data_IF_900698209546
#
_entry.id   IF_900698209546
#
_cell.length_a   1.000
_cell.length_b   1.000
_cell.length_c   1.000
_cell.angle_alpha   90.00
_cell.angle_beta   90.00
_cell.angle_gamma   90.00
#
_symmetry.space_group_name_H-M   'P 1'
#
loop_
_entity.id
_entity.type
_entity.pdbx_description
1 polymer ?
#
# COMPACT_ATOMS: atom_id res chain seq x y z
N UNK A 1 12.60 -6.37 -0.47
CA UNK A 1 11.12 -6.58 -0.29
C UNK A 1 10.00 -6.43 -0.89
N UNK A 2 10.65 -5.54 -2.20
CA UNK A 2 8.66 -4.77 -3.31
C UNK A 2 9.79 -6.01 -4.56
N UNK A 3 10.82 -6.65 -4.83
CA UNK A 3 11.13 -6.79 -5.85
C UNK A 3 11.08 -8.88 -5.85
N UNK A 4 11.74 -9.68 -4.77
CA UNK A 4 10.98 -10.75 -4.50
C UNK A 4 10.31 -11.44 -3.61
N UNK A 5 11.00 -10.90 -2.16
CA UNK A 5 9.72 -11.05 -1.50
C UNK A 5 9.74 -10.20 -0.19
N UNK A 6 9.00 -10.01 0.52
CA UNK A 6 8.90 -9.09 1.53
C UNK A 6 9.37 -9.55 2.74
N UNK A 7 9.22 -10.87 3.35
CA UNK A 7 10.11 -11.74 4.01
C UNK A 7 11.18 -11.85 4.36
N UNK A 8 12.36 -11.51 3.35
CA UNK A 8 13.58 -11.66 3.12
C UNK A 8 13.82 -10.37 4.41
N UNK A 9 13.26 -9.12 4.50
CA UNK A 9 13.91 -8.02 5.08
C UNK A 9 15.47 -7.47 4.91
N UNK A 10 15.42 -7.98 3.38
CA UNK A 10 16.70 -7.03 2.53
C UNK A 10 16.22 -5.55 1.71
N UNK A 11 17.13 -5.12 2.03
CA UNK A 11 17.40 -3.40 1.37
C UNK A 11 18.64 -3.49 1.00
N UNK A 12 18.76 -2.20 -0.43
CA UNK A 12 20.04 -1.82 -0.91
C UNK A 12 19.80 -0.59 -0.83
N UNK A 13 21.37 0.25 -0.48
CA UNK A 13 21.14 2.10 -0.59
C UNK A 13 22.08 2.45 -1.15
N UNK A 14 22.14 3.08 -2.13
CA UNK A 14 23.76 3.55 -2.72
C UNK A 14 23.54 5.46 -2.66
N UNK A 15 24.34 5.38 -1.82
CA UNK A 15 24.89 6.87 -1.40
C UNK A 15 25.71 7.13 -1.88
N UNK A 16 26.14 8.87 -1.87
CA UNK A 16 27.38 9.36 -2.12
C UNK A 16 28.14 9.36 -1.94
N UNK A 17 29.92 9.37 -2.04
CA UNK A 17 30.61 8.66 -1.28
C UNK A 17 31.25 9.09 0.18
N UNK A 18 31.10 10.41 -0.16
CA UNK A 18 31.21 11.29 1.54
C UNK A 18 29.89 11.30 2.52
N UNK A 19 28.45 10.50 2.06
CA UNK A 19 27.89 9.93 3.19
C UNK A 19 28.33 7.95 3.54
N UNK A 20 28.78 7.90 3.15
CA UNK A 20 29.18 5.95 3.18
C UNK A 20 29.31 6.06 4.96
N UNK A 21 30.47 6.70 5.17
CA UNK A 21 30.49 6.71 6.89
C UNK A 21 29.25 6.23 8.03
N UNK A 22 29.08 8.13 7.46
CA UNK A 22 27.73 7.87 8.15
C UNK A 22 26.69 7.20 7.96
N UNK A 23 26.13 6.82 6.80
CA UNK A 23 25.19 5.65 6.76
C UNK A 23 25.48 4.51 7.27
N UNK A 24 27.00 3.92 7.08
CA UNK A 24 27.10 2.82 7.82
C UNK A 24 27.46 2.66 9.31
N UNK A 25 27.38 3.98 9.92
CA UNK A 25 27.76 3.87 11.53
C UNK A 25 26.05 4.32 11.78
N UNK A 26 25.02 4.85 11.31
CA UNK A 26 23.73 4.69 11.36
C UNK A 26 22.97 3.37 11.22
N UNK A 27 23.70 2.72 10.19
CA UNK A 27 22.78 0.99 10.11
C UNK A 27 23.18 0.47 11.10
N UNK A 28 24.70 0.61 11.67
CA UNK A 28 24.93 -0.15 12.84
C UNK A 28 24.29 0.08 14.14
N UNK A 29 24.10 1.13 14.27
CA UNK A 29 23.10 1.95 15.18
C UNK A 29 21.49 1.26 15.20
N UNK A 30 21.28 1.10 14.18
CA UNK A 30 20.16 0.52 13.84
C UNK A 30 19.37 -1.03 13.64
N UNK A 31 20.90 -1.76 13.15
CA UNK A 31 20.47 -3.01 13.37
C UNK A 31 22.04 -3.57 13.13
N UNK A 32 22.52 -4.29 13.95
CA UNK A 32 24.37 -4.51 13.67
C UNK A 32 24.58 -4.72 12.22
N UNK A 33 23.49 -6.04 11.86
CA UNK A 33 24.07 -6.68 10.60
C UNK A 33 22.85 -6.98 9.64
N UNK A 34 22.69 -7.11 8.38
CA UNK A 34 21.40 -7.73 7.59
C UNK A 34 22.23 -9.35 7.18
N UNK A 35 20.75 -10.18 7.94
CA UNK A 35 21.45 -11.90 7.48
C UNK A 35 22.73 -11.80 6.76
N UNK A 36 23.71 -12.66 6.87
CA UNK A 36 24.86 -13.16 5.66
C UNK A 36 23.85 -14.69 4.74
N UNK A 37 23.25 -14.89 5.39
CA UNK A 37 23.06 -16.07 4.96
C UNK A 37 21.72 -15.86 4.04
N UNK A 38 20.63 -14.90 4.27
CA UNK A 38 19.94 -13.79 3.61
C UNK A 38 20.48 -13.49 2.16
N UNK A 39 21.23 -12.78 2.82
CA UNK A 39 22.72 -12.11 1.80
C UNK A 39 23.04 -13.38 0.27
N UNK A 40 23.69 -14.24 0.72
CA UNK A 40 24.20 -15.13 0.17
C UNK A 40 22.94 -16.22 -0.57
N UNK A 41 21.68 -15.79 -0.03
CA UNK A 41 20.77 -16.87 -0.62
C UNK A 41 20.32 -16.07 -1.86
N UNK A 42 20.62 -15.25 -1.52
CA UNK A 42 19.93 -13.88 -2.60
C UNK A 42 20.17 -13.50 -4.05
N UNK A 43 22.22 -13.58 -3.47
CA UNK A 43 23.27 -13.96 -4.51
C UNK A 43 23.11 -14.87 -5.26
N UNK A 44 22.71 -16.22 -4.60
CA UNK A 44 23.09 -17.23 -5.84
C UNK A 44 21.77 -17.44 -6.66
N UNK A 45 20.64 -16.99 -5.91
CA UNK A 45 19.19 -16.76 -6.72
C UNK A 45 19.38 -16.03 -8.10
N UNK A 46 19.78 -14.62 -7.88
CA UNK A 46 19.95 -14.43 -8.67
C UNK A 46 21.28 -14.69 -9.92
N UNK A 47 22.34 -15.08 -9.61
CA UNK A 47 23.39 -15.58 -9.75
C UNK A 47 23.10 -17.16 -11.05
N UNK A 48 21.97 -17.72 -10.14
CA UNK A 48 22.02 -19.21 -10.79
C UNK A 48 20.89 -19.34 -11.52
N UNK A 49 19.64 -18.34 -11.38
CA UNK A 49 18.23 -18.71 -11.92
C UNK A 49 18.35 -17.56 -12.76
N UNK A 50 17.52 -17.82 -13.60
CA UNK A 50 16.96 -16.39 -14.36
C UNK A 50 16.09 -15.38 -14.10
N UNK A 51 16.83 -14.42 -13.34
CA UNK A 51 16.43 -13.59 -12.55
C UNK A 51 15.67 -12.64 -13.53
N UNK A 52 15.93 -12.13 -14.75
CA UNK A 52 15.39 -11.27 -15.52
C UNK A 52 13.75 -11.53 -15.96
N UNK A 53 13.69 -13.21 -16.13
CA UNK A 53 12.68 -13.70 -16.76
C UNK A 53 11.81 -13.94 -15.08
N UNK A 54 12.17 -14.02 -14.29
CA UNK A 54 11.12 -14.05 -13.05
C UNK A 54 10.67 -12.34 -12.73
N UNK A 55 11.70 -11.38 -12.82
CA UNK A 55 11.76 -9.85 -12.77
C UNK A 55 10.14 -9.86 -13.78
N UNK A 56 10.69 -9.99 -14.92
CA UNK A 56 9.47 -9.18 -16.14
C UNK A 56 7.66 -10.19 -15.80
N UNK A 57 8.12 -11.81 -15.80
CA UNK A 57 7.08 -12.37 -15.17
C UNK A 57 5.55 -11.72 -14.16
N UNK A 58 6.41 -10.90 -13.02
CA UNK A 58 6.32 -10.61 -11.97
C UNK A 58 5.57 -9.36 -12.25
N UNK A 59 6.23 -8.43 -13.18
CA UNK A 59 6.13 -7.07 -13.19
C UNK A 59 4.59 -7.09 -14.24
N UNK A 60 4.49 -8.27 -15.54
CA UNK A 60 3.09 -8.55 -15.96
C UNK A 60 2.31 -9.06 -15.08
N UNK A 61 2.24 -10.02 -13.99
CA UNK A 61 1.08 -9.91 -12.93
C UNK A 61 0.57 -8.79 -12.60
N UNK A 62 1.39 -7.80 -11.69
CA UNK A 62 1.00 -6.90 -11.05
C UNK A 62 0.65 -5.72 -11.82
N UNK A 63 1.26 -5.67 -13.05
CA UNK A 63 0.52 -4.80 -14.10
C UNK A 63 -1.00 -5.14 -14.47
N UNK A 64 -1.39 -6.60 -14.91
CA UNK A 64 -2.63 -6.78 -15.48
C UNK A 64 -3.09 -6.76 -13.66
N UNK A 65 -2.77 -7.12 -12.69
CA UNK A 65 -3.86 -6.64 -11.45
C UNK A 65 -4.19 -5.60 -11.00
N UNK A 66 -3.31 -4.30 -11.19
CA UNK A 66 -2.96 -3.11 -11.21
C UNK A 66 -3.99 -2.14 -12.27
N UNK A 67 -3.71 -2.76 -13.64
CA UNK A 67 -5.09 -2.21 -14.39
C UNK A 67 -6.41 -2.72 -14.03
N UNK A 68 -6.55 -3.77 -13.71
CA UNK A 68 -8.00 -4.80 -13.50
C UNK A 68 -8.33 -3.70 -12.33
N UNK A 69 -7.68 -4.07 -10.91
CA UNK A 69 -8.29 -3.05 -9.62
C UNK A 69 -8.45 -1.66 -10.07
N UNK A 70 -7.75 -0.73 -11.24
CA UNK A 70 -8.09 0.32 -11.36
C UNK A 70 -9.10 0.38 -12.18
N UNK A 71 -9.72 -0.04 -13.59
CA UNK A 71 -11.15 -0.36 -13.88
C UNK A 71 -12.16 -0.30 -12.78
N UNK A 72 -11.39 -1.40 -11.95
CA UNK A 72 -12.77 -1.63 -10.85
C UNK A 72 -13.05 -0.35 -10.14
N UNK A 73 -11.96 0.08 -9.33
CA UNK A 73 -12.52 1.39 -8.66
C UNK A 73 -13.28 2.37 -9.39
N UNK A 74 -12.83 2.09 -10.66
CA UNK A 74 -13.39 3.84 -11.11
C UNK A 74 -14.75 3.72 -11.48
N UNK A 75 -14.99 2.27 -12.01
CA UNK A 75 -16.61 2.09 -12.15
C UNK A 75 -17.36 1.99 -10.70
N UNK A 76 -16.96 1.80 -9.54
CA UNK A 76 -17.74 1.53 -8.78
C UNK A 76 -17.54 3.36 -7.35
N UNK A 77 -16.34 3.17 -7.76
CA UNK A 77 -16.08 4.33 -6.07
C UNK A 77 -15.86 5.76 -7.60
N UNK A 78 -15.39 5.79 -8.94
CA UNK A 78 -15.50 7.14 -9.42
C UNK A 78 -16.90 8.31 -9.11
N UNK A 79 -16.42 9.52 -9.11
CA UNK A 79 -17.03 10.16 -8.56
C UNK A 79 -17.92 10.29 -7.00
N UNK A 80 -17.16 9.45 -6.03
CA UNK A 80 -17.97 9.21 -5.10
C UNK A 80 -16.40 9.56 -4.02
N UNK A 81 -15.27 9.10 -4.53
CA UNK A 81 -14.03 9.01 -4.01
C UNK A 81 -13.60 9.90 -4.97
N UNK A 82 -12.07 10.42 -4.10
CA UNK A 82 -10.92 10.88 -4.58
C UNK A 82 -9.75 9.96 -4.90
N UNK A 83 -9.46 9.49 -6.65
CA UNK A 83 -8.55 8.53 -6.86
C UNK A 83 -7.53 9.49 -7.29
N UNK A 84 -6.76 9.27 -6.14
CA UNK A 84 -4.68 9.72 -6.34
C UNK A 84 -4.23 8.81 -8.22
N UNK A 85 -4.23 9.99 -8.64
CA UNK A 85 -4.17 9.10 -9.85
C UNK A 85 -2.35 8.77 -9.73
N UNK A 86 -2.14 7.03 -9.53
CA UNK A 86 -0.62 6.33 -9.97
C UNK A 86 -0.73 5.82 -11.43
N UNK A 87 0.50 5.44 -11.93
CA UNK A 87 1.36 4.54 -12.83
C UNK A 87 1.10 3.05 -12.70
N UNK A 88 0.90 2.75 -11.72
CA UNK A 88 1.33 1.21 -11.40
C UNK A 88 1.83 0.99 -9.86
N UNK A 89 1.73 0.20 -9.54
CA UNK A 89 2.53 -0.49 -8.38
C UNK A 89 1.22 -1.28 -7.72
N UNK A 90 1.68 -1.46 -6.52
CA UNK A 90 0.45 -2.60 -5.42
C UNK A 90 -0.44 -2.07 -4.35
N UNK A 91 -0.52 -0.27 -4.52
CA UNK A 91 -1.35 0.54 -3.76
C UNK A 91 -2.51 1.29 -4.57
N UNK A 92 -3.11 1.71 -3.92
CA UNK A 92 -4.19 2.70 -4.54
C UNK A 92 -4.55 3.62 -3.31
N UNK A 93 -4.15 4.67 -3.67
CA UNK A 93 -4.71 5.50 -2.37
C UNK A 93 -5.89 6.59 -2.89
N UNK A 94 -6.86 6.70 -1.85
CA UNK A 94 -7.93 6.95 -2.25
C UNK A 94 -8.64 8.11 -0.98
N UNK A 95 -9.41 9.14 -1.60
CA UNK A 95 -9.44 10.35 -0.70
C UNK A 95 -11.37 10.09 -0.25
N UNK A 96 -11.35 10.46 0.65
CA UNK A 96 -13.27 10.75 1.47
C UNK A 96 -13.44 12.20 0.57
N UNK A 97 -14.69 12.24 0.95
CA UNK A 97 -14.81 13.59 0.95
C UNK A 97 -14.68 14.55 2.12
N UNK A 98 -14.29 15.90 1.80
CA UNK A 98 -13.70 16.43 2.77
C UNK A 98 -14.60 16.50 3.58
N UNK A 99 -14.00 16.45 5.38
CA UNK A 99 -14.52 16.73 6.38
C UNK A 99 -14.58 15.59 6.96
N UNK A 100 -14.67 14.61 6.28
CA UNK A 100 -14.33 12.90 7.08
C UNK A 100 -12.85 12.33 7.63
N UNK A 101 -13.12 11.52 8.22
CA UNK A 101 -11.55 10.69 8.92
C UNK A 101 -11.16 9.76 8.03
N UNK A 102 -10.47 9.75 7.98
CA UNK A 102 -10.17 7.67 6.94
C UNK A 102 -9.79 7.25 8.18
N UNK A 103 -9.12 7.34 9.30
CA UNK A 103 -9.10 7.07 10.56
C UNK A 103 -10.70 6.20 11.36
N UNK A 104 -11.40 6.93 11.05
CA UNK A 104 -12.47 6.83 11.62
C UNK A 104 -13.32 5.46 10.19
N UNK A 105 -13.29 5.93 9.18
CA UNK A 105 -13.65 5.48 8.24
C UNK A 105 -12.91 3.72 7.73
N UNK A 106 -11.58 3.80 8.20
CA UNK A 106 -10.94 2.57 8.53
C UNK A 106 -11.51 1.48 9.39
N UNK A 107 -11.35 1.87 10.51
CA UNK A 107 -12.35 1.49 11.47
C UNK A 107 -13.42 0.87 11.40
N UNK A 108 -14.63 1.97 10.68
CA UNK A 108 -15.76 1.23 10.34
C UNK A 108 -15.94 0.02 9.41
N UNK A 109 -15.17 0.23 8.49
CA UNK A 109 -14.50 -0.77 7.28
C UNK A 109 -13.84 -2.01 8.00
N UNK A 110 -12.98 -1.89 8.91
CA UNK A 110 -12.99 -2.93 9.38
C UNK A 110 -13.80 -4.07 10.29
N UNK A 111 -14.95 -3.46 10.80
CA UNK A 111 -16.27 -4.17 11.35
C UNK A 111 -16.80 -4.79 10.35
N UNK A 112 -16.97 -4.09 8.87
CA UNK A 112 -17.10 -5.06 7.63
C UNK A 112 -16.48 -6.17 7.30
N UNK A 113 -15.36 -6.10 8.04
CA UNK A 113 -14.19 -7.11 7.17
C UNK A 113 -13.16 -6.70 6.29
N UNK A 114 -13.57 -5.52 5.94
CA UNK A 114 -12.21 -5.11 4.97
C UNK A 114 -11.34 -4.09 5.97
N UNK A 115 -9.51 -4.68 6.09
CA UNK A 115 -8.72 -4.37 6.05
C UNK A 115 -8.10 -3.00 5.10
N UNK A 116 -8.30 -1.70 5.67
CA UNK A 116 -7.82 -0.62 4.61
C UNK A 116 -6.67 -0.11 5.89
N UNK A 117 -5.94 0.88 5.26
CA UNK A 117 -4.86 1.98 6.13
C UNK A 117 -4.97 2.84 6.11
N UNK A 118 -5.44 3.85 6.90
CA UNK A 118 -5.43 5.18 7.55
C UNK A 118 -4.31 5.99 6.66
N UNK A 119 -4.76 7.17 5.92
CA UNK A 119 -3.26 7.91 4.74
C UNK A 119 -2.22 8.85 5.95
N UNK A 120 -2.85 9.22 7.20
CA UNK A 120 -1.58 9.76 7.80
C UNK A 120 -0.72 9.74 8.20
N UNK A 121 -0.61 8.03 8.59
CA UNK A 121 0.45 7.36 8.43
C UNK A 121 1.95 7.62 7.70
N UNK A 122 1.48 8.28 6.41
CA UNK A 122 1.99 8.50 5.25
C UNK A 122 2.59 10.02 5.34
N UNK A 123 2.21 10.71 5.81
CA UNK A 123 2.43 12.29 6.08
C UNK A 123 3.37 12.84 7.00
N UNK A 124 4.57 13.59 6.71
CA UNK A 124 4.98 13.87 7.75
C UNK A 124 4.91 15.35 8.82
N UNK A 125 3.48 15.71 7.91
CA UNK A 125 2.46 17.04 8.49
C UNK A 125 1.37 16.85 8.58
N UNK A 126 0.86 18.01 9.52
CA UNK A 126 -0.98 17.48 9.64
C UNK A 126 -1.21 17.91 8.40
N UNK A 127 -1.49 16.79 7.46
CA UNK A 127 -2.51 16.78 6.69
C UNK A 127 -4.07 16.38 6.36
N UNK A 128 -5.12 17.14 5.90
CA UNK A 128 -6.25 16.53 5.99
C UNK A 128 -6.24 14.93 6.17
N UNK A 129 -7.10 14.55 7.34
CA UNK A 129 -6.48 13.08 7.33
C UNK A 129 -8.54 12.37 6.94
N UNK A 130 -8.48 12.68 5.00
CA UNK A 130 -9.21 11.76 4.60
C UNK A 130 -8.93 10.77 3.84
N UNK A 131 -7.35 10.51 3.82
CA UNK A 131 -6.97 9.47 2.76
C UNK A 131 -6.77 8.22 3.23
N UNK A 132 -6.85 7.12 2.68
CA UNK A 132 -6.80 5.71 3.17
C UNK A 132 -5.96 5.15 2.08
N UNK A 133 -5.76 3.69 2.46
CA UNK A 133 -4.76 3.35 1.24
C UNK A 133 -5.51 1.72 1.12
N UNK A 134 -5.25 1.31 -0.29
CA UNK A 134 -5.70 -0.60 -0.37
C UNK A 134 -4.57 -0.43 -0.81
N UNK A 135 -4.00 -2.37 -0.40
CA UNK A 135 -3.18 -3.17 -1.15
C UNK A 135 -3.78 -4.14 -1.43
N UNK A 136 -3.11 -4.20 -3.01
CA UNK A 136 -3.52 -5.26 -3.71
C UNK A 136 -2.65 -6.43 -3.94
N UNK A 137 -1.38 -6.98 -3.08
CA UNK A 137 -0.03 -7.33 -3.55
C UNK A 137 -0.51 -8.57 -3.23
N UNK A 138 -1.28 -9.07 -2.16
CA UNK A 138 -1.78 -10.59 -1.51
C UNK A 138 -2.97 -11.09 -2.12
N UNK A 139 -4.04 -10.31 -2.29
CA UNK A 139 -5.15 -11.02 -2.41
C UNK A 139 -5.61 -11.17 -3.89
N UNK A 140 -6.61 -11.78 -4.06
CA UNK A 140 -6.92 -12.66 -5.43
C UNK A 140 -7.38 -11.86 -5.61
N UNK A 141 -8.11 -11.68 -7.11
CA UNK A 141 -8.95 -10.30 -8.18
C UNK A 141 -10.26 -10.27 -7.17
N UNK A 142 -10.58 -11.50 -7.26
CA UNK A 142 -12.32 -12.02 -6.45
C UNK A 142 -12.50 -11.10 -5.27
N UNK A 143 -11.49 -11.22 -4.28
CA UNK A 143 -11.49 -10.73 -3.03
C UNK A 143 -10.87 -8.89 -3.04
N UNK A 144 -10.38 -8.91 -3.90
CA UNK A 144 -9.96 -7.42 -4.20
C UNK A 144 -11.57 -6.40 -4.90
N UNK A 145 -12.45 -7.37 -5.86
CA UNK A 145 -13.60 -6.89 -5.83
C UNK A 145 -14.77 -6.71 -5.16
N UNK A 146 -14.75 -8.04 -4.11
CA UNK A 146 -15.95 -7.65 -2.96
C UNK A 146 -15.14 -7.32 -2.14
N UNK A 147 -14.08 -6.76 -1.85
CA UNK A 147 -13.77 -5.25 -1.01
C UNK A 147 -14.17 -4.01 -1.46
N UNK A 148 -14.09 -3.72 -2.54
CA UNK A 148 -14.37 -2.58 -3.17
C UNK A 148 -15.87 -2.78 -3.26
N UNK A 149 -16.25 -3.54 -4.00
CA UNK A 149 -18.03 -3.85 -3.66
C UNK A 149 -18.60 -3.20 -2.47
N UNK A 150 -18.17 -4.05 -1.16
CA UNK A 150 -18.29 -3.44 0.07
C UNK A 150 -18.10 -1.90 0.65
N UNK A 151 -16.57 -1.21 0.23
CA UNK A 151 -16.87 -0.08 0.58
C UNK A 151 -17.61 0.69 -0.29
N UNK A 152 -17.84 0.35 -1.77
CA UNK A 152 -18.99 1.15 -2.09
C UNK A 152 -20.48 1.36 -1.69
N UNK A 153 -20.80 -0.04 -1.16
CA UNK A 153 -22.07 0.30 -0.66
C UNK A 153 -22.12 0.40 0.57
N UNK A 154 -20.89 0.98 1.06
CA UNK A 154 -20.71 0.95 3.28
C UNK A 154 -20.61 2.68 2.83
N UNK A 155 -20.38 3.17 1.54
CA UNK A 155 -20.00 4.86 1.96
C UNK A 155 -21.36 5.74 2.42
N UNK A 156 -21.94 5.57 2.20
CA UNK A 156 -23.42 6.16 2.53
C UNK A 156 -23.84 6.57 3.68
N UNK A 157 -23.66 4.81 4.57
CA UNK A 157 -24.22 4.73 5.72
C UNK A 157 -22.79 5.25 6.39
N UNK A 158 -21.77 4.91 6.49
CA UNK A 158 -20.68 5.75 6.86
C UNK A 158 -20.58 7.27 7.20
N UNK A 159 -20.78 8.15 5.43
CA UNK A 159 -21.35 9.24 5.70
C UNK A 159 -22.71 10.15 6.35
N UNK A 160 -23.29 9.33 6.39
CA UNK A 160 -24.57 9.56 7.45
C UNK A 160 -24.28 9.62 8.90
N UNK A 161 -23.58 8.46 9.26
CA UNK A 161 -23.40 8.23 10.77
C UNK A 161 -22.34 9.18 10.93
N UNK A 162 -21.31 9.81 10.57
CA UNK A 162 -20.54 10.43 10.70
C UNK A 162 -21.07 11.90 10.92
N UNK A 163 -22.27 12.21 10.14
CA UNK A 163 -22.39 13.48 10.64
C UNK A 163 -23.45 13.67 11.34
N UNK A 164 -24.14 12.81 12.05
CA UNK A 164 -25.03 12.43 12.97
C UNK A 164 -24.10 12.28 14.45
N UNK A 165 -22.49 12.03 14.74
CA UNK A 165 -21.52 12.12 15.51
C UNK A 165 -21.31 13.14 15.69
N UNK A 166 -21.13 14.10 14.19
CA UNK A 166 -20.49 15.75 14.66
C UNK A 166 -21.58 16.52 15.27
N UNK A 167 -22.59 16.18 15.16
CA UNK A 167 -24.06 17.23 15.54
C UNK A 167 -24.69 16.78 16.96
N UNK A 168 -23.29 16.01 17.36
CA UNK A 168 -23.67 15.71 19.15
C UNK A 168 -25.24 14.87 19.42
N UNK A 169 -25.87 14.54 18.44
CA UNK A 169 -27.01 13.51 18.32
C UNK A 169 -26.82 12.26 18.52
#
# INVERSE_FOLDING_TARGET
>A
SKILMPGLRMGLMVVPTELVERTVVSKHNSDISTSPLIQKSLYYYMSKFNWDKHSSDMEKIYTDKFLETYKYINKKLGGRLTIVKNKGGINFFLGLNRGFSSRNFVNFMYNKKVALQPGYIYYDLDIEDRFFRINISMETMDRIKEAIDIISDSLDEFYALSRIEAKGL
#
